data_IF_683432754746
#
_entry.id   IF_683432754746
#
_cell.length_a   1.000
_cell.length_b   1.000
_cell.length_c   1.000
_cell.angle_alpha   90.00
_cell.angle_beta   90.00
_cell.angle_gamma   90.00
#
_symmetry.space_group_name_H-M   'P 1'
#
loop_
_entity.id
_entity.type
_entity.pdbx_description
1 polymer ?
#
# COMPACT_ATOMS: atom_id res chain seq x y z
N UNK A 1 -12.22 15.74 16.06
CA UNK A 1 -12.50 15.56 14.62
C UNK A 1 -11.52 13.86 13.93
N UNK A 2 -12.82 12.97 14.61
CA UNK A 2 -12.17 11.83 14.04
C UNK A 2 -12.85 12.36 12.30
N UNK A 3 -11.70 11.89 11.80
CA UNK A 3 -11.84 12.22 9.95
C UNK A 3 -12.33 10.68 9.77
N UNK A 4 -13.58 10.86 9.37
CA UNK A 4 -14.55 9.72 8.89
C UNK A 4 -13.47 9.71 7.25
N UNK A 5 -12.87 8.16 7.16
CA UNK A 5 -12.47 8.15 5.71
C UNK A 5 -13.61 7.76 4.51
N UNK A 6 -13.86 8.77 3.52
CA UNK A 6 -14.84 8.70 2.86
C UNK A 6 -14.77 7.12 2.00
N UNK A 7 -15.79 6.42 1.38
CA UNK A 7 -15.49 5.38 0.57
C UNK A 7 -14.83 5.31 -0.96
N UNK A 8 -14.95 7.01 -1.30
CA UNK A 8 -14.51 7.60 -2.33
C UNK A 8 -12.76 7.47 -2.38
N UNK A 9 -12.66 7.81 -0.98
CA UNK A 9 -10.94 7.74 -0.62
C UNK A 9 -10.21 6.21 -0.35
N UNK A 10 -11.81 5.31 0.20
CA UNK A 10 -10.88 3.90 0.54
C UNK A 10 -10.77 3.25 -0.63
N UNK A 11 -11.24 3.91 -1.64
CA UNK A 11 -11.20 3.30 -3.31
C UNK A 11 -10.06 3.87 -3.92
N UNK A 12 -10.14 5.16 -3.99
CA UNK A 12 -8.43 5.59 -4.17
C UNK A 12 -7.66 4.65 -3.91
N UNK A 13 -7.02 4.79 -2.72
CA UNK A 13 -6.11 4.52 -1.94
C UNK A 13 -5.99 2.79 -2.36
N UNK A 14 -6.96 2.07 -2.27
CA UNK A 14 -6.82 1.02 -3.05
C UNK A 14 -6.33 0.52 -4.71
N UNK A 15 -7.06 1.42 -5.46
CA UNK A 15 -6.36 1.81 -6.66
C UNK A 15 -4.78 1.94 -6.91
N UNK A 16 -4.87 2.56 -6.10
CA UNK A 16 -3.13 3.03 -5.69
C UNK A 16 -2.09 1.81 -5.13
N UNK A 17 -2.81 1.27 -4.27
CA UNK A 17 -2.17 0.07 -3.59
C UNK A 17 -1.74 -0.79 -4.19
N UNK A 18 -3.11 -1.36 -4.99
CA UNK A 18 -2.67 -2.34 -6.57
C UNK A 18 -2.02 -2.25 -7.43
N UNK A 19 -1.79 -1.03 -7.88
CA UNK A 19 -0.89 -0.51 -9.19
C UNK A 19 0.50 -0.91 -8.36
N UNK A 20 0.69 0.01 -7.21
CA UNK A 20 2.45 -0.52 -6.56
C UNK A 20 2.51 -2.17 -6.43
N UNK A 21 1.79 -2.70 -5.81
CA UNK A 21 1.75 -4.39 -5.56
C UNK A 21 2.12 -4.54 -7.30
N UNK A 22 1.50 -4.67 -8.26
CA UNK A 22 1.50 -5.23 -9.68
C UNK A 22 2.98 -4.54 -10.12
N UNK A 23 3.93 -3.50 -9.25
CA UNK A 23 4.83 -2.88 -9.76
C UNK A 23 6.14 -4.04 -9.11
N UNK A 24 5.86 -3.61 -7.73
CA UNK A 24 6.61 -4.69 -7.03
C UNK A 24 6.78 -6.05 -7.26
N UNK A 25 5.38 -7.04 -7.47
CA UNK A 25 5.63 -8.44 -7.99
C UNK A 25 6.21 -8.39 -9.43
N UNK A 26 6.61 -7.27 -10.30
CA UNK A 26 7.35 -7.45 -11.48
C UNK A 26 8.35 -7.27 -11.36
N UNK A 27 8.90 -6.46 -10.41
CA UNK A 27 10.38 -5.87 -10.19
C UNK A 27 11.42 -6.94 -9.79
N UNK A 28 12.41 -7.05 -9.94
CA UNK A 28 13.66 -7.59 -8.91
C UNK A 28 14.08 -6.66 -7.90
N UNK A 29 14.75 -7.15 -6.90
CA UNK A 29 15.47 -6.64 -5.65
C UNK A 29 16.32 -5.77 -6.25
N UNK A 30 17.30 -5.74 -7.09
CA UNK A 30 18.10 -4.74 -7.84
C UNK A 30 17.12 -3.54 -8.22
N UNK A 31 16.30 -3.78 -8.95
CA UNK A 31 15.78 -3.29 -9.32
C UNK A 31 14.60 -1.99 -8.38
N UNK A 32 13.94 -2.77 -7.28
CA UNK A 32 13.34 -2.14 -6.17
C UNK A 32 14.61 -1.61 -4.93
N UNK A 33 15.51 -1.67 -5.20
CA UNK A 33 16.72 -1.10 -4.04
C UNK A 33 17.09 0.21 -5.14
N UNK A 34 17.03 0.33 -6.40
CA UNK A 34 16.70 1.74 -7.35
C UNK A 34 15.63 2.20 -6.80
N UNK A 35 14.49 1.73 -6.94
CA UNK A 35 12.97 2.56 -7.25
C UNK A 35 12.67 2.69 -5.83
N UNK A 36 13.04 2.12 -4.50
CA UNK A 36 12.68 2.35 -3.54
C UNK A 36 12.40 4.27 -2.69
N UNK A 37 13.65 5.08 -3.51
CA UNK A 37 13.65 6.08 -3.16
C UNK A 37 12.59 6.83 -3.83
N UNK A 38 12.03 6.57 -4.86
CA UNK A 38 11.00 7.11 -5.13
C UNK A 38 9.54 6.29 -5.02
N UNK A 39 9.08 5.80 -3.64
CA UNK A 39 8.18 4.87 -3.17
C UNK A 39 8.04 5.65 -1.76
N UNK A 40 6.72 5.57 -1.67
CA UNK A 40 6.68 6.11 -0.18
C UNK A 40 6.61 5.47 0.71
N UNK A 41 6.67 4.46 0.86
CA UNK A 41 7.12 3.49 2.03
C UNK A 41 8.50 3.52 2.75
N UNK A 42 9.28 3.77 2.07
CA UNK A 42 10.73 3.58 2.82
C UNK A 42 11.26 5.57 3.80
N UNK A 43 9.84 6.58 3.50
CA UNK A 43 10.11 6.89 4.89
C UNK A 43 9.12 6.50 6.08
N UNK A 44 8.82 5.51 6.02
CA UNK A 44 8.24 4.81 6.82
C UNK A 44 9.48 3.83 7.42
N UNK A 45 10.38 3.09 6.84
CA UNK A 45 11.27 1.91 6.57
C UNK A 45 12.29 2.28 5.76
N UNK A 46 13.20 2.79 5.98
CA UNK A 46 14.36 2.60 5.07
C UNK A 46 14.98 1.75 4.87
N UNK A 47 14.98 0.54 5.37
CA UNK A 47 15.35 -0.92 5.00
C UNK A 47 14.43 -1.53 4.69
N UNK A 48 13.54 -1.59 3.83
CA UNK A 48 12.11 -1.97 4.01
C UNK A 48 12.74 -3.09 2.63
N UNK A 49 12.69 -4.39 2.64
CA UNK A 49 13.22 -5.22 1.38
C UNK A 49 11.92 -5.48 0.84
N UNK A 50 11.91 -5.49 -0.57
CA UNK A 50 10.81 -5.61 -1.75
C UNK A 50 9.50 -6.31 -1.26
N UNK A 51 10.48 -7.69 -1.05
CA UNK A 51 9.27 -8.72 0.31
C UNK A 51 8.27 -8.30 1.06
N UNK A 52 8.85 -7.50 2.14
CA UNK A 52 8.24 -6.99 2.90
C UNK A 52 7.68 -5.54 2.48
N UNK A 53 8.11 -4.77 1.66
CA UNK A 53 6.87 -3.93 1.11
C UNK A 53 5.56 -4.57 0.38
N UNK A 54 5.71 -6.05 -0.27
CA UNK A 54 4.25 -6.79 -0.86
C UNK A 54 3.95 -6.76 0.17
N UNK A 55 4.12 -7.46 1.32
CA UNK A 55 3.13 -7.79 2.18
C UNK A 55 2.66 -6.69 3.08
N UNK A 56 3.48 -5.46 3.40
CA UNK A 56 2.58 -4.66 3.90
C UNK A 56 1.49 -3.87 3.02
N UNK A 57 1.52 -3.52 1.91
CA UNK A 57 0.57 -3.29 0.57
C UNK A 57 -0.39 -4.45 0.60
N UNK A 58 -0.22 -5.66 0.74
CA UNK A 58 -1.50 -6.46 0.73
C UNK A 58 -2.09 -6.50 1.79
N UNK A 59 -1.32 -5.83 3.36
CA UNK A 59 -2.10 -5.69 4.38
C UNK A 59 -2.87 -4.71 4.44
N UNK A 60 -2.56 -3.76 3.58
CA UNK A 60 -3.32 -2.83 3.54
C UNK A 60 -4.72 -2.70 2.30
N UNK A 61 -4.12 -3.32 1.54
CA UNK A 61 -5.24 -4.08 0.70
C UNK A 61 -6.67 -4.55 1.47
N UNK A 62 -6.13 -5.72 2.17
CA UNK A 62 -7.14 -6.53 2.72
C UNK A 62 -7.85 -5.38 4.35
N UNK A 63 -7.12 -4.70 4.98
CA UNK A 63 -7.39 -3.69 5.64
C UNK A 63 -8.40 -2.53 4.87
N UNK A 64 -8.37 -1.83 3.86
CA UNK A 64 -9.51 -1.21 3.15
C UNK A 64 -10.36 -2.16 2.69
N UNK A 65 -10.28 -3.73 2.40
CA UNK A 65 -11.31 -4.58 1.99
C UNK A 65 -12.75 -4.57 3.14
N UNK A 66 -11.48 -4.45 4.41
CA UNK A 66 -12.28 -4.73 5.97
C UNK A 66 -13.77 -2.92 5.96
N UNK A 67 -12.68 -2.57 5.64
CA UNK A 67 -13.16 -1.28 6.36
C UNK A 67 -14.16 -0.45 5.22
N UNK A 68 -14.41 -1.04 3.77
CA UNK A 68 -15.20 -0.87 3.05
C UNK A 68 -16.74 -1.88 3.35
N UNK A 69 -16.56 -3.27 4.26
CA UNK A 69 -17.55 -4.31 4.54
C UNK A 69 -18.13 -3.70 5.67
N UNK A 70 -17.51 -2.62 6.72
CA UNK A 70 -17.88 -2.77 8.02
C UNK A 70 -19.08 -1.77 8.08
N UNK A 71 -20.14 -1.81 8.50
CA UNK A 71 -21.19 -1.03 8.72
C UNK A 71 -20.37 0.37 9.20
N UNK A 72 -20.37 1.89 9.18
CA UNK A 72 -20.15 2.51 9.61
C UNK A 72 -20.63 3.15 10.71
N UNK A 73 -20.21 3.65 11.92
CA UNK A 73 -20.92 3.79 13.21
C UNK A 73 -22.26 4.22 12.46
#
# INVERSE_FOLDING_TARGET
MKRTVSLEDLNRARMSHLKELRLLERMTDAQFEAFRKNFSLPLVDPEITRTKAIETLRSMLATNIALQKAPGP
#
